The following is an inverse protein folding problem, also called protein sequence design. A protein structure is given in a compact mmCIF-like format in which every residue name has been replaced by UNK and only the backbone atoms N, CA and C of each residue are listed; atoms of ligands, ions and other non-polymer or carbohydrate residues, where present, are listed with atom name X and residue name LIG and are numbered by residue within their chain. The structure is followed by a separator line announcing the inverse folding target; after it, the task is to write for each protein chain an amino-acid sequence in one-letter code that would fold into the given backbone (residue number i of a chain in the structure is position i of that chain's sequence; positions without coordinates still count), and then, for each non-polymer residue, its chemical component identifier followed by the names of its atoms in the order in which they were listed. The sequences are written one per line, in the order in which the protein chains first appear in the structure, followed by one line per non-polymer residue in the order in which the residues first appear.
data_IF_923155892409
#
_entry.id   IF_923155892409
#
_cell.length_a   1.000
_cell.length_b   1.000
_cell.length_c   1.000
_cell.angle_alpha   90.00
_cell.angle_beta   90.00
_cell.angle_gamma   90.00
#
_symmetry.space_group_name_H-M   'P 1'
#
loop_
_entity.id
_entity.type
_entity.pdbx_description
1 polymer ?
#
# COMPACT_ATOMS: atom_id res chain seq x y z
N UNK A 1 50.25 -13.46 -25.87
CA UNK A 1 50.49 -12.68 -27.55
C UNK A 1 48.83 -12.77 -27.89
N UNK A 2 48.82 -11.42 -28.32
CA UNK A 2 47.36 -10.79 -28.92
C UNK A 2 46.75 -11.48 -29.86
N UNK A 3 45.36 -11.32 -30.10
CA UNK A 3 44.66 -11.18 -31.33
C UNK A 3 42.88 -10.98 -30.60
N UNK A 4 42.33 -9.78 -31.49
CA UNK A 4 41.38 -9.24 -31.02
C UNK A 4 39.86 -8.75 -32.10
N UNK A 5 39.02 -9.14 -31.88
CA UNK A 5 37.69 -8.84 -32.69
C UNK A 5 37.49 -9.41 -33.79
N UNK A 6 35.93 -9.35 -34.13
CA UNK A 6 35.19 -8.49 -34.23
C UNK A 6 33.58 -8.86 -34.10
N UNK A 7 32.92 -7.89 -33.53
CA UNK A 7 31.92 -7.28 -33.45
C UNK A 7 30.71 -7.60 -34.82
N UNK A 8 29.70 -8.66 -34.92
CA UNK A 8 28.69 -8.50 -35.86
C UNK A 8 27.84 -8.54 -35.38
N UNK A 9 27.44 -6.99 -34.55
CA UNK A 9 25.83 -6.63 -34.48
C UNK A 9 24.94 -5.29 -34.42
N UNK A 10 25.55 -5.10 -35.79
CA UNK A 10 24.28 -3.41 -35.65
C UNK A 10 23.70 -3.07 -37.07
N UNK A 11 23.58 -4.21 -37.90
CA UNK A 11 22.37 -4.65 -39.42
C UNK A 11 21.35 -4.39 -39.10
N UNK A 12 21.10 -5.95 -38.62
CA UNK A 12 19.67 -6.11 -38.76
C UNK A 12 18.83 -5.56 -38.19
N UNK A 13 18.99 -4.90 -36.88
CA UNK A 13 18.29 -4.20 -35.64
C UNK A 13 17.86 -2.72 -36.73
N UNK A 14 18.38 -2.18 -37.44
CA UNK A 14 18.11 -0.97 -37.68
C UNK A 14 17.14 -1.46 -39.07
N UNK A 15 17.46 -2.28 -39.90
CA UNK A 15 16.27 -2.14 -40.82
C UNK A 15 14.71 -2.43 -40.45
N UNK A 16 14.75 -3.13 -39.25
CA UNK A 16 13.71 -4.09 -38.81
C UNK A 16 12.44 -2.54 -37.92
N UNK A 17 13.42 -1.87 -37.54
CA UNK A 17 12.88 -0.53 -37.10
C UNK A 17 12.26 0.38 -37.73
N UNK A 18 13.29 0.83 -39.11
CA UNK A 18 12.94 1.17 -40.18
C UNK A 18 11.87 0.80 -40.88
N UNK A 19 11.67 -0.44 -41.35
CA UNK A 19 10.24 -0.95 -41.97
C UNK A 19 9.19 -0.25 -40.88
N UNK A 20 9.20 -0.41 -40.05
CA UNK A 20 8.00 -0.28 -38.68
C UNK A 20 7.82 0.95 -38.83
N UNK A 21 8.51 2.35 -38.75
CA UNK A 21 8.55 3.40 -39.12
C UNK A 21 8.17 3.88 -40.47
N UNK A 22 8.01 3.65 -41.44
CA UNK A 22 7.60 3.00 -42.91
C UNK A 22 5.96 2.57 -42.68
N UNK A 23 5.57 1.89 -42.01
CA UNK A 23 4.51 1.40 -42.36
C UNK A 23 3.70 2.14 -41.23
N UNK A 24 4.39 2.95 -39.96
CA UNK A 24 3.23 3.64 -39.18
C UNK A 24 3.45 4.85 -40.16
N UNK A 25 4.04 5.84 -41.14
CA UNK A 25 3.98 6.89 -41.78
C UNK A 25 3.19 6.12 -42.91
N UNK A 26 3.01 5.01 -43.35
CA UNK A 26 2.09 4.54 -44.40
C UNK A 26 0.81 4.79 -43.68
N UNK A 27 0.24 3.98 -42.47
CA UNK A 27 -0.89 4.29 -41.85
C UNK A 27 -1.27 6.16 -41.52
N UNK A 28 -0.52 6.68 -41.17
CA UNK A 28 -0.71 8.11 -41.23
C UNK A 28 -0.87 9.04 -42.13
N UNK A 29 -0.42 8.51 -43.43
CA UNK A 29 -0.96 9.07 -45.04
C UNK A 29 -2.21 8.62 -45.52
N UNK A 30 -2.58 7.41 -45.06
CA UNK A 30 -3.87 7.01 -45.03
C UNK A 30 -4.91 7.96 -44.62
N UNK A 31 -4.24 7.93 -43.47
CA UNK A 31 -5.38 8.95 -42.29
C UNK A 31 -5.66 10.31 -42.42
N UNK A 32 -4.40 10.75 -43.65
CA UNK A 32 -4.44 11.79 -44.00
C UNK A 32 -5.08 12.16 -45.37
N UNK A 33 -5.45 11.24 -45.95
CA UNK A 33 -5.90 11.21 -47.54
C UNK A 33 -7.49 11.00 -47.18
N UNK A 34 -7.98 10.75 -46.19
CA UNK A 34 -9.52 10.23 -45.30
C UNK A 34 -9.55 11.76 -45.01
N UNK A 35 -8.91 12.55 -44.45
CA UNK A 35 -9.47 13.83 -44.16
C UNK A 35 -9.54 15.23 -45.17
N UNK A 36 -9.61 14.96 -46.15
CA UNK A 36 -9.78 16.31 -47.32
C UNK A 36 -11.23 16.26 -47.27
N UNK A 37 -11.52 17.54 -47.03
CA UNK A 37 -12.87 17.70 -46.77
C UNK A 37 -13.64 18.06 -48.20
N UNK A 38 -14.72 17.55 -48.49
CA UNK A 38 -15.26 17.25 -49.77
C UNK A 38 -15.47 18.72 -50.33
N UNK A 39 -14.80 19.18 -50.67
CA UNK A 39 -14.73 20.49 -51.38
C UNK A 39 -15.78 20.10 -52.50
N UNK A 40 -17.47 20.31 -52.46
CA UNK A 40 -18.00 19.75 -53.68
C UNK A 40 -18.23 21.68 -53.78
N UNK A 41 -17.65 22.40 -55.01
CA UNK A 41 -17.76 23.78 -55.41
C UNK A 41 -19.45 22.91 -55.87
N UNK A 42 -20.24 23.32 -55.29
CA UNK A 42 -21.43 23.26 -56.05
C UNK A 42 -21.21 24.84 -56.93
N UNK A 43 -21.32 24.85 -58.12
CA UNK A 43 -21.67 26.03 -58.89
C UNK A 43 -23.23 25.87 -58.59
N UNK A 44 -23.69 26.97 -58.10
CA UNK A 44 -25.43 27.69 -58.64
C UNK A 44 -25.25 28.46 -57.18
N UNK A 45 -25.09 29.88 -57.13
CA UNK A 45 -25.92 30.48 -57.31
C UNK A 45 -25.08 31.76 -57.09
N UNK A 46 -25.21 32.57 -58.23
CA UNK A 46 -24.84 34.19 -58.13
C UNK A 46 -25.83 35.02 -57.51
N UNK A 47 -25.42 35.49 -56.41
CA UNK A 47 -26.42 36.60 -55.93
C UNK A 47 -25.87 36.81 -54.49
N UNK A 48 -25.03 38.26 -54.36
CA UNK A 48 -24.76 39.14 -53.30
C UNK A 48 -23.90 38.26 -52.54
N UNK A 49 -21.98 37.77 -52.74
CA UNK A 49 -21.44 37.03 -51.71
C UNK A 49 -21.02 37.67 -50.82
N UNK A 50 -21.67 37.25 -49.42
CA UNK A 50 -21.12 37.39 -48.11
C UNK A 50 -19.60 37.15 -48.22
N UNK A 51 -18.56 37.82 -47.89
CA UNK A 51 -17.38 37.82 -47.59
C UNK A 51 -17.31 36.87 -46.29
N UNK A 52 -18.31 36.58 -45.56
CA UNK A 52 -18.09 35.63 -44.68
C UNK A 52 -16.97 35.75 -43.31
N UNK A 53 -17.02 36.81 -43.61
CA UNK A 53 -15.48 37.90 -42.20
C UNK A 53 -16.32 37.68 -40.77
N UNK A 54 -17.73 38.06 -40.58
CA UNK A 54 -18.48 38.28 -39.45
C UNK A 54 -19.25 36.38 -38.81
N UNK A 55 -17.95 35.85 -38.28
CA UNK A 55 -17.90 34.46 -38.10
C UNK A 55 -18.73 34.49 -36.38
N UNK A 56 -19.48 33.56 -36.17
CA UNK A 56 -19.86 33.46 -34.85
C UNK A 56 -19.80 31.85 -34.67
N UNK A 57 -19.31 31.46 -33.37
CA UNK A 57 -19.47 29.72 -33.03
C UNK A 57 -20.88 29.54 -32.66
N UNK A 58 -21.71 28.97 -32.62
CA UNK A 58 -22.45 28.41 -31.78
C UNK A 58 -22.66 26.76 -32.02
N UNK A 59 -22.38 26.19 -30.53
CA UNK A 59 -21.95 25.05 -30.45
C UNK A 59 -20.96 24.29 -31.20
N UNK A 60 -20.81 23.48 -32.03
CA UNK A 60 -19.75 23.17 -32.90
C UNK A 60 -19.50 23.60 -34.13
N UNK A 61 -20.81 24.64 -34.63
CA UNK A 61 -20.56 25.09 -35.91
C UNK A 61 -20.26 26.36 -35.87
N UNK A 62 -19.17 27.01 -37.18
CA UNK A 62 -19.54 28.37 -37.28
C UNK A 62 -20.38 28.93 -38.21
N UNK A 63 -21.07 30.26 -38.10
CA UNK A 63 -21.93 30.16 -38.39
C UNK A 63 -21.39 32.13 -38.92
N UNK A 64 -21.92 32.40 -40.16
CA UNK A 64 -22.03 33.59 -40.56
C UNK A 64 -23.12 34.76 -40.22
N UNK A 65 -22.81 35.58 -39.52
CA UNK A 65 -23.76 36.28 -38.76
C UNK A 65 -24.54 37.36 -39.95
N UNK A 66 -23.73 37.92 -41.17
CA UNK A 66 -24.19 38.48 -41.68
C UNK A 66 -25.21 37.73 -42.93
N UNK A 67 -24.78 36.72 -43.64
CA UNK A 67 -25.60 35.81 -44.46
C UNK A 67 -26.75 34.65 -44.03
N UNK A 68 -25.86 33.98 -42.86
CA UNK A 68 -26.57 32.68 -41.87
C UNK A 68 -26.13 31.24 -42.23
N UNK A 69 -25.24 31.65 -43.33
CA UNK A 69 -24.74 30.47 -44.02
C UNK A 69 -23.42 29.37 -43.10
N UNK A 70 -23.56 28.47 -42.36
CA UNK A 70 -23.23 27.68 -41.46
C UNK A 70 -21.81 26.76 -42.87
N UNK A 71 -20.95 27.46 -42.65
CA UNK A 71 -19.14 27.54 -43.63
C UNK A 71 -18.94 25.69 -42.37
N UNK A 72 -18.77 25.64 -41.50
CA UNK A 72 -17.83 24.50 -41.08
C UNK A 72 -18.68 24.12 -39.72
N UNK A 73 -19.25 22.43 -39.76
CA UNK A 73 -19.36 22.11 -39.15
C UNK A 73 -18.56 20.76 -38.01
N UNK A 74 -17.74 20.97 -36.85
CA UNK A 74 -17.15 20.34 -36.83
C UNK A 74 -17.62 18.95 -35.73
N UNK A 75 -17.21 18.16 -36.44
CA UNK A 75 -17.25 16.82 -35.98
C UNK A 75 -16.35 16.31 -35.22
N UNK A 76 -16.83 16.20 -33.55
CA UNK A 76 -15.78 15.01 -33.32
C UNK A 76 -15.78 13.79 -33.04
N UNK A 77 -14.37 13.19 -33.53
CA UNK A 77 -14.13 11.63 -33.25
C UNK A 77 -14.45 11.05 -31.90
N UNK A 78 -14.43 11.81 -31.37
CA UNK A 78 -14.57 11.35 -29.90
C UNK A 78 -15.86 10.43 -29.31
N UNK A 79 -15.49 9.69 -28.76
CA UNK A 79 -17.07 9.02 -28.39
C UNK A 79 -18.10 9.88 -27.93
N UNK A 80 -19.18 10.29 -28.34
CA UNK A 80 -20.34 10.80 -27.37
C UNK A 80 -20.29 9.63 -26.78
N UNK A 81 -20.69 10.00 -25.48
CA UNK A 81 -21.04 9.19 -24.27
C UNK A 81 -22.42 9.55 -24.11
N UNK A 82 -23.27 8.96 -24.38
CA UNK A 82 -24.81 9.21 -24.42
C UNK A 82 -24.72 8.47 -23.08
N UNK A 83 -25.81 9.52 -21.85
CA UNK A 83 -26.30 9.61 -21.04
C UNK A 83 -27.45 8.81 -21.29
N UNK A 84 -27.40 7.51 -21.31
CA UNK A 84 -29.37 7.14 -21.45
C UNK A 84 -29.92 7.14 -19.71
N UNK A 85 -30.76 7.84 -19.56
CA UNK A 85 -31.38 7.87 -18.30
C UNK A 85 -32.40 6.48 -18.11
N UNK A 86 -32.77 6.59 -16.59
CA UNK A 86 -33.13 5.44 -16.62
C UNK A 86 -35.16 4.82 -17.19
N UNK A 87 -35.24 5.48 -18.15
CA UNK A 87 -36.05 5.60 -18.52
C UNK A 87 -36.16 4.64 -20.30
N UNK A 88 -34.87 5.27 -20.10
CA UNK A 88 -34.15 4.78 -21.57
C UNK A 88 -33.83 3.32 -21.86
N UNK A 89 -34.80 2.40 -22.02
CA UNK A 89 -34.82 0.76 -22.19
C UNK A 89 -34.61 0.40 -23.29
N UNK A 90 -35.96 1.28 -24.05
CA UNK A 90 -36.12 0.26 -25.42
C UNK A 90 -34.87 0.36 -26.25
N UNK A 91 -33.89 0.73 -25.66
CA UNK A 91 -32.62 0.63 -27.00
C UNK A 91 -31.62 -0.36 -26.43
N UNK A 92 -32.10 -0.82 -25.49
CA UNK A 92 -30.99 -1.92 -24.95
C UNK A 92 -30.15 -2.97 -25.48
N UNK A 93 -30.57 -3.18 -27.24
CA UNK A 93 -29.30 -3.99 -27.98
C UNK A 93 -29.06 -2.90 -29.26
N UNK A 94 -29.49 -2.03 -28.62
CA UNK A 94 -28.55 -0.98 -30.03
C UNK A 94 -26.77 -0.90 -29.78
N UNK A 95 -26.22 -1.51 -30.95
CA UNK A 95 -24.72 -1.91 -30.63
C UNK A 95 -23.94 0.00 -30.53
N UNK A 96 -24.27 1.02 -31.31
CA UNK A 96 -24.30 2.28 -31.01
C UNK A 96 -24.30 2.71 -29.07
N UNK A 97 -24.72 1.68 -27.73
CA UNK A 97 -24.99 1.87 -27.15
C UNK A 97 -24.01 1.37 -26.79
N UNK A 98 -22.46 2.32 -26.07
CA UNK A 98 -21.42 1.95 -24.97
C UNK A 98 -21.46 2.23 -23.81
N UNK A 99 -21.63 1.56 -22.48
CA UNK A 99 -21.58 1.91 -21.27
C UNK A 99 -19.88 2.50 -21.23
N UNK A 100 -20.46 3.48 -20.38
CA UNK A 100 -18.39 3.75 -19.81
C UNK A 100 -18.55 3.32 -18.75
N UNK A 101 -17.17 2.39 -18.75
CA UNK A 101 -17.27 1.61 -18.03
C UNK A 101 -16.75 2.54 -16.40
N UNK A 102 -17.33 2.99 -15.68
CA UNK A 102 -16.76 4.18 -14.27
C UNK A 102 -15.51 3.58 -14.21
N UNK A 103 -14.42 4.24 -13.70
CA UNK A 103 -13.43 4.04 -13.06
C UNK A 103 -13.59 3.54 -11.87
N UNK A 104 -13.71 2.13 -11.71
CA UNK A 104 -13.83 1.72 -10.00
C UNK A 104 -12.93 2.28 -9.45
N UNK A 105 -13.26 3.16 -8.72
CA UNK A 105 -12.61 3.69 -7.39
C UNK A 105 -12.67 2.84 -6.18
N UNK A 106 -11.26 2.33 -5.76
CA UNK A 106 -11.38 1.01 -5.02
C UNK A 106 -11.18 2.10 -3.70
N UNK A 107 -12.72 1.81 -3.08
CA UNK A 107 -12.32 2.57 -1.71
C UNK A 107 -12.46 1.26 -0.86
N UNK A 108 -12.82 1.68 0.83
CA UNK A 108 -12.69 0.91 2.10
C UNK A 108 -14.11 1.45 2.92
N UNK A 109 -14.56 2.68 2.05
CA UNK A 109 -15.84 3.77 2.86
C UNK A 109 -16.43 2.90 3.57
N UNK A 110 -17.02 2.02 2.57
CA UNK A 110 -18.83 1.35 2.52
C UNK A 110 -18.41 -0.34 3.74
N UNK A 111 -16.94 -0.66 3.72
CA UNK A 111 -16.56 -1.29 4.61
C UNK A 111 -16.36 -0.67 6.40
N UNK A 112 -15.95 0.26 6.29
CA UNK A 112 -15.25 0.82 7.62
C UNK A 112 -16.50 1.20 8.70
N UNK A 113 -17.39 2.25 7.18
CA UNK A 113 -19.07 3.10 7.75
C UNK A 113 -19.95 1.73 8.46
N UNK A 114 -20.22 0.44 8.31
CA UNK A 114 -20.83 -0.47 9.16
C UNK A 114 -20.18 -0.61 10.82
N UNK A 115 -19.11 -0.27 10.84
CA UNK A 115 -18.70 -0.17 11.86
C UNK A 115 -18.28 0.68 13.06
N UNK A 116 -19.21 2.19 12.81
CA UNK A 116 -19.47 3.04 13.53
C UNK A 116 -17.83 4.26 13.69
N UNK A 117 -17.13 4.24 12.45
CA UNK A 117 -15.74 4.62 13.16
C UNK A 117 -16.00 5.57 12.69
N UNK A 118 -15.13 6.99 13.24
CA UNK A 118 -14.76 7.88 12.83
C UNK A 118 -14.63 8.53 11.60
N UNK A 119 -15.34 9.60 10.96
CA UNK A 119 -14.75 9.96 9.23
C UNK A 119 -13.49 10.59 9.39
N UNK A 120 -12.68 10.74 10.20
CA UNK A 120 -11.21 11.33 9.99
C UNK A 120 -10.15 9.94 9.95
N UNK A 121 -10.59 9.10 10.57
CA UNK A 121 -9.90 7.70 10.47
C UNK A 121 -10.17 7.09 9.61
N UNK A 122 -11.53 6.61 9.31
CA UNK A 122 -11.62 6.12 7.65
C UNK A 122 -10.90 6.86 6.85
N UNK A 123 -11.02 8.05 6.73
CA UNK A 123 -10.36 8.58 5.59
C UNK A 123 -8.63 8.49 5.56
N UNK A 124 -8.44 8.60 6.75
CA UNK A 124 -6.93 7.75 6.65
C UNK A 124 -6.57 6.21 6.47
N UNK A 125 -7.72 5.85 6.78
CA UNK A 125 -7.46 3.99 6.63
C UNK A 125 -7.70 4.35 5.02
N UNK A 126 -8.43 4.51 4.15
CA UNK A 126 -9.01 4.66 2.75
C UNK A 126 -7.37 5.09 2.11
N UNK A 127 -6.89 5.81 2.52
CA UNK A 127 -5.84 6.46 1.85
C UNK A 127 -4.67 5.73 1.91
N UNK A 128 -4.15 5.05 2.93
CA UNK A 128 -3.10 3.79 3.58
C UNK A 128 -3.68 2.95 2.62
N UNK A 129 -4.81 2.29 2.48
CA UNK A 129 -5.73 1.32 1.51
C UNK A 129 -5.23 1.40 0.01
N UNK A 130 -5.68 2.42 -0.61
CA UNK A 130 -5.21 2.97 -1.95
C UNK A 130 -3.57 2.53 -2.11
N UNK A 131 -3.13 3.14 -0.99
CA UNK A 131 -1.12 3.23 -0.77
C UNK A 131 -0.87 1.83 -0.95
N UNK A 132 -1.25 0.84 -0.61
CA UNK A 132 -0.32 -0.39 0.06
C UNK A 132 -1.32 -1.41 -1.06
N UNK A 133 -2.46 -1.12 -1.28
CA UNK A 133 -2.85 -2.28 -2.72
C UNK A 133 -2.55 -1.50 -3.95
N UNK A 134 -2.02 -0.81 -4.16
CA UNK A 134 -1.34 -0.20 -5.48
C UNK A 134 -2.48 -0.75 -6.79
N UNK A 135 -3.78 -0.64 -6.52
CA UNK A 135 -5.07 -0.87 -7.34
C UNK A 135 -4.76 -2.78 -7.83
N UNK A 136 -4.52 -3.50 -6.80
CA UNK A 136 -4.31 -4.89 -6.56
C UNK A 136 -6.25 -5.33 -6.22
N UNK A 137 -6.05 -6.23 -6.28
CA UNK A 137 -7.56 -6.85 -5.78
C UNK A 137 -7.31 -8.06 -5.17
N UNK A 138 -8.17 -7.70 -3.65
CA UNK A 138 -7.99 -8.96 -2.60
C UNK A 138 -9.61 -8.94 -2.06
N UNK A 139 -9.63 -10.21 -1.67
CA UNK A 139 -10.98 -10.80 -2.20
C UNK A 139 -11.03 -11.58 -0.42
N UNK A 140 -12.06 -12.18 0.00
CA UNK A 140 -12.47 -12.99 1.34
C UNK A 140 -11.45 -12.17 2.54
N UNK A 141 -11.31 -13.41 3.34
CA UNK A 141 -10.63 -12.72 4.36
C UNK A 141 -8.84 -12.07 4.13
N UNK A 142 -8.50 -12.17 2.91
CA UNK A 142 -7.27 -11.31 2.58
C UNK A 142 -7.67 -9.87 2.48
N UNK A 143 -8.97 -9.64 1.88
CA UNK A 143 -9.24 -8.36 1.98
C UNK A 143 -9.42 -7.56 3.39
N UNK A 144 -10.62 -8.53 4.22
CA UNK A 144 -10.70 -8.17 5.74
C UNK A 144 -9.43 -7.99 6.59
N UNK A 145 -8.57 -9.01 6.48
CA UNK A 145 -7.19 -8.44 7.08
C UNK A 145 -6.67 -6.95 6.32
N UNK A 146 -6.76 -6.64 5.49
CA UNK A 146 -5.95 -5.69 4.96
C UNK A 146 -6.64 -4.49 5.26
N UNK A 147 -7.95 -4.39 5.34
CA UNK A 147 -8.74 -3.29 5.97
C UNK A 147 -8.52 -3.47 7.51
N UNK A 148 -9.03 -4.11 8.12
CA UNK A 148 -8.77 -3.91 9.33
C UNK A 148 -7.31 -3.62 9.72
N UNK A 149 -6.07 -3.61 9.06
CA UNK A 149 -4.60 -3.56 9.42
C UNK A 149 -4.38 -2.45 8.69
N UNK A 150 -5.30 -1.48 7.98
CA UNK A 150 -5.40 0.24 7.16
C UNK A 150 -6.15 0.65 8.50
N UNK A 151 -7.17 0.35 9.06
CA UNK A 151 -7.85 1.21 10.43
C UNK A 151 -7.05 1.03 11.73
N UNK A 152 -6.13 -0.20 11.72
CA UNK A 152 -5.30 -0.02 12.82
C UNK A 152 -3.83 0.90 12.77
N UNK A 153 -3.50 0.78 11.51
CA UNK A 153 -2.53 2.29 11.30
C UNK A 153 -3.22 3.33 11.50
N UNK A 154 -4.33 3.89 10.87
CA UNK A 154 -5.13 5.35 11.22
C UNK A 154 -5.12 5.08 12.45
N UNK A 155 -5.57 4.29 13.38
CA UNK A 155 -5.94 4.75 14.73
C UNK A 155 -4.27 5.70 15.27
N UNK A 156 -3.41 4.28 15.10
CA UNK A 156 -1.89 4.84 15.31
C UNK A 156 -1.60 6.38 15.21
N UNK A 157 -1.63 6.63 13.83
CA UNK A 157 -1.20 7.94 13.08
C UNK A 157 -2.35 8.91 13.56
N UNK A 158 -3.34 9.07 14.30
CA UNK A 158 -4.19 10.08 15.14
C UNK A 158 -4.09 10.09 16.83
N UNK A 159 -3.11 9.42 16.96
CA UNK A 159 -2.50 9.37 18.40
C UNK A 159 -3.82 8.95 19.31
N UNK A 160 -5.02 8.20 18.75
CA UNK A 160 -6.04 7.33 19.19
C UNK A 160 -5.56 5.87 19.34
N UNK A 161 -4.60 5.27 19.75
CA UNK A 161 -4.44 3.81 19.64
C UNK A 161 -5.19 2.64 20.43
N UNK A 162 -6.10 2.12 19.75
CA UNK A 162 -6.82 1.08 20.33
C UNK A 162 -5.87 -0.25 20.28
N UNK A 163 -6.60 -1.29 21.32
CA UNK A 163 -5.89 -2.26 21.05
C UNK A 163 -5.91 -3.58 19.78
N UNK A 164 -5.18 -4.47 19.61
CA UNK A 164 -5.43 -4.79 18.74
C UNK A 164 -6.53 -5.95 18.77
N UNK A 165 -6.53 -6.19 20.50
CA UNK A 165 -7.52 -7.31 20.85
C UNK A 165 -9.11 -6.86 20.40
N UNK A 166 -8.87 -5.87 21.43
CA UNK A 166 -10.32 -4.76 20.83
C UNK A 166 -10.73 -4.62 19.17
N UNK A 167 -9.54 -4.02 18.66
CA UNK A 167 -9.90 -4.34 16.89
C UNK A 167 -10.62 -5.61 16.54
N UNK A 168 -10.01 -6.57 17.29
CA UNK A 168 -10.30 -8.03 16.43
C UNK A 168 -11.43 -8.12 16.48
N UNK A 169 -12.33 -8.23 18.08
CA UNK A 169 -13.45 -8.13 18.52
C UNK A 169 -14.65 -7.64 17.27
N UNK A 170 -13.97 -5.80 17.59
CA UNK A 170 -14.73 -5.28 16.52
C UNK A 170 -15.31 -5.59 15.07
N UNK A 171 -14.14 -5.97 14.69
CA UNK A 171 -13.89 -6.27 13.38
C UNK A 171 -14.47 -8.00 12.91
N UNK A 172 -15.04 -8.85 13.82
CA UNK A 172 -15.11 -9.72 14.06
C UNK A 172 -14.31 -11.04 12.88
N UNK A 173 -13.04 -10.68 13.39
CA UNK A 173 -11.83 -11.39 12.28
C UNK A 173 -11.10 -12.23 13.41
N UNK A 174 -10.73 -13.64 12.68
CA UNK A 174 -9.76 -14.59 13.45
C UNK A 174 -8.42 -13.20 12.96
N UNK A 175 -7.78 -14.10 14.29
CA UNK A 175 -5.93 -13.13 14.99
C UNK A 175 -5.15 -13.55 14.13
N UNK A 176 -5.55 -14.98 13.52
CA UNK A 176 -4.33 -15.20 11.99
C UNK A 176 -4.62 -14.38 10.86
N UNK A 177 -5.69 -14.00 10.57
CA UNK A 177 -6.19 -13.17 9.37
C UNK A 177 -5.67 -11.83 10.09
N UNK A 178 -6.26 -11.13 11.06
CA UNK A 178 -5.40 -9.48 11.12
C UNK A 178 -3.94 -9.49 11.21
N UNK A 179 -3.11 -10.73 12.17
CA UNK A 179 -1.99 -10.12 11.50
C UNK A 179 -0.76 -10.83 10.15
N UNK A 180 -2.41 -11.46 9.83
CA UNK A 180 -1.47 -11.54 7.95
C UNK A 180 -1.69 -10.05 7.25
N UNK A 181 -3.07 -9.75 7.78
CA UNK A 181 -3.43 -8.40 7.32
C UNK A 181 -2.22 -7.34 7.63
N UNK A 182 -2.03 -6.92 8.98
CA UNK A 182 -0.83 -6.33 9.15
C UNK A 182 0.56 -6.36 9.29
N UNK A 183 1.21 -7.70 8.55
CA UNK A 183 2.31 -7.92 8.14
C UNK A 183 2.55 -7.68 6.28
N UNK A 184 0.88 -7.46 5.79
CA UNK A 184 1.03 -7.32 4.64
C UNK A 184 0.93 -5.53 4.34
N UNK A 185 0.70 -4.92 5.37
CA UNK A 185 0.39 -3.69 5.37
C UNK A 185 1.79 -2.78 5.76
N UNK A 186 2.18 -3.57 6.89
CA UNK A 186 3.63 -2.86 7.14
C UNK A 186 4.48 -3.26 5.81
N UNK A 187 4.48 -4.33 5.23
CA UNK A 187 5.57 -4.59 4.73
C UNK A 187 5.25 -3.67 3.05
N UNK A 188 4.39 -3.10 3.01
CA UNK A 188 4.04 -2.19 1.64
C UNK A 188 3.75 -0.59 2.09
N UNK A 189 3.51 -0.56 3.24
CA UNK A 189 3.71 1.14 3.21
C UNK A 189 5.45 1.92 3.05
N UNK A 190 5.61 2.67 2.52
CA UNK A 190 6.52 3.44 2.62
C UNK A 190 7.59 3.79 3.78
N UNK A 191 8.96 3.81 3.23
CA UNK A 191 9.70 3.80 4.63
C UNK A 191 9.82 5.38 5.55
N UNK A 192 9.22 5.82 4.66
CA UNK A 192 9.04 7.12 5.65
C UNK A 192 8.06 7.77 6.23
N UNK A 193 7.19 6.79 6.34
CA UNK A 193 5.70 6.89 6.92
C UNK A 193 5.93 7.08 8.49
N UNK A 194 5.38 8.08 9.45
CA UNK A 194 5.88 7.62 10.75
C UNK A 194 5.50 6.55 12.14
N UNK A 195 5.04 5.54 11.25
CA UNK A 195 4.40 4.08 11.45
C UNK A 195 4.89 2.96 11.71
N UNK A 196 6.12 3.11 11.12
CA UNK A 196 7.13 1.96 10.94
C UNK A 196 8.05 1.83 12.48
N UNK A 197 8.21 3.23 13.59
CA UNK A 197 9.47 3.20 14.23
C UNK A 197 9.21 2.78 15.74
N UNK A 198 8.48 1.34 15.75
CA UNK A 198 8.41 1.16 17.26
C UNK A 198 8.83 -0.30 17.28
N UNK A 199 9.97 -0.18 16.74
CA UNK A 199 10.67 -1.34 17.30
C UNK A 199 10.41 -1.60 18.89
N UNK A 200 10.11 -2.56 19.78
CA UNK A 200 10.24 -2.18 21.35
C UNK A 200 11.36 -2.72 21.51
N UNK A 201 11.88 -1.96 22.34
CA UNK A 201 13.44 -2.06 22.60
C UNK A 201 13.57 -3.03 23.58
N UNK A 202 14.57 -3.49 23.90
CA UNK A 202 14.88 -4.84 25.10
C UNK A 202 14.85 -4.42 25.75
N UNK A 203 15.22 -3.25 26.82
CA UNK A 203 15.41 -2.72 27.60
C UNK A 203 13.95 -2.03 28.34
N UNK A 204 12.95 -1.35 27.24
CA UNK A 204 12.07 -1.08 27.39
C UNK A 204 11.38 -2.38 28.13
N UNK A 205 10.90 -3.54 27.40
CA UNK A 205 10.34 -5.13 27.42
C UNK A 205 10.91 -5.04 29.04
N UNK A 206 12.43 -5.44 29.15
CA UNK A 206 12.56 -5.74 30.71
C UNK A 206 12.01 -5.00 31.65
N UNK A 207 11.60 -3.18 31.89
CA UNK A 207 10.97 -2.66 32.56
C UNK A 207 9.50 -3.34 32.80
N UNK A 208 9.20 -3.28 31.75
CA UNK A 208 7.67 -4.10 31.46
C UNK A 208 7.48 -5.28 32.33
N UNK A 209 8.47 -6.14 31.90
CA UNK A 209 8.57 -7.56 32.22
C UNK A 209 8.85 -7.52 34.25
N UNK A 210 9.67 -6.66 34.59
CA UNK A 210 10.29 -6.46 35.99
C UNK A 210 9.06 -5.90 36.86
N UNK A 211 7.49 -4.90 35.90
CA UNK A 211 6.84 -4.21 36.63
C UNK A 211 5.71 -5.41 36.91
N UNK A 212 5.49 -6.76 35.50
CA UNK A 212 4.40 -7.56 36.31
C UNK A 212 5.17 -8.39 37.57
N UNK A 213 6.65 -8.36 38.06
CA UNK A 213 6.83 -9.04 38.96
C UNK A 213 7.00 -7.96 40.52
N UNK A 214 6.81 -6.59 40.32
CA UNK A 214 6.45 -5.56 41.45
C UNK A 214 8.12 -5.27 42.09
N UNK A 215 9.05 -5.34 40.96
CA UNK A 215 9.89 -5.17 41.49
C UNK A 215 10.74 -4.00 41.75
N UNK A 216 11.44 -3.26 42.49
CA UNK A 216 12.10 -2.27 43.00
C UNK A 216 13.19 -1.43 41.64
N UNK A 217 13.06 -0.21 41.48
CA UNK A 217 13.86 0.35 40.15
C UNK A 217 15.25 0.15 40.63
N UNK A 218 15.37 -0.15 41.75
CA UNK A 218 17.27 -0.42 41.73
C UNK A 218 17.47 -2.01 41.24
N UNK A 219 16.70 -2.70 41.31
CA UNK A 219 16.55 -4.08 40.66
C UNK A 219 16.10 -4.11 39.40
N UNK A 220 15.30 -3.55 38.72
CA UNK A 220 15.17 -2.70 37.54
C UNK A 220 16.91 -2.53 36.79
N UNK A 221 16.99 -1.10 37.39
CA UNK A 221 18.91 -1.34 36.98
C UNK A 221 19.92 -2.17 36.93
N UNK A 222 20.06 -3.04 37.93
CA UNK A 222 20.79 -4.16 38.01
C UNK A 222 20.41 -4.90 36.73
N UNK A 223 19.09 -5.48 36.43
CA UNK A 223 18.85 -5.91 35.10
C UNK A 223 19.49 -5.44 33.82
N UNK A 224 18.99 -4.50 33.53
CA UNK A 224 19.53 -3.11 32.93
C UNK A 224 20.92 -3.12 32.48
N UNK A 225 21.53 -3.22 33.76
CA UNK A 225 23.18 -3.44 33.38
C UNK A 225 23.56 -4.91 33.03
N UNK A 226 23.01 -5.73 33.17
CA UNK A 226 23.35 -7.20 33.31
C UNK A 226 23.12 -7.33 31.78
N UNK A 227 22.10 -6.79 31.19
CA UNK A 227 21.58 -7.01 29.78
C UNK A 227 22.41 -6.37 28.97
N UNK A 228 23.53 -4.81 29.32
CA UNK A 228 24.37 -4.08 28.50
C UNK A 228 25.52 -5.40 28.53
N UNK A 229 25.98 -6.09 29.97
CA UNK A 229 26.85 -7.20 29.77
C UNK A 229 26.66 -8.16 28.54
N UNK A 230 25.71 -8.62 28.50
CA UNK A 230 25.14 -9.60 27.94
C UNK A 230 25.28 -9.27 26.12
N UNK A 231 24.70 -8.25 25.49
CA UNK A 231 24.71 -7.46 24.62
C UNK A 231 26.32 -7.99 23.34
N UNK A 232 25.71 -8.66 22.46
CA UNK A 232 27.00 -9.04 21.31
C UNK A 232 27.99 -9.93 22.08
N UNK A 233 27.43 -10.72 23.01
CA UNK A 233 28.55 -12.01 23.67
C UNK A 233 27.79 -13.38 22.71
N UNK A 234 26.69 -13.40 22.73
CA UNK A 234 25.96 -14.79 21.78
C UNK A 234 25.28 -14.22 20.61
N UNK A 235 25.69 -15.18 19.65
CA UNK A 235 24.84 -15.47 18.44
C UNK A 235 23.61 -15.57 18.53
N UNK A 236 23.31 -16.91 19.61
CA UNK A 236 22.10 -16.94 19.82
C UNK A 236 20.80 -15.84 20.69
N UNK A 237 21.78 -15.35 21.56
CA UNK A 237 20.83 -13.87 21.98
C UNK A 237 20.79 -12.74 21.02
N UNK A 238 21.13 -12.60 20.26
CA UNK A 238 21.25 -11.89 19.15
C UNK A 238 20.28 -11.87 17.98
N UNK A 239 20.30 -13.26 17.71
CA UNK A 239 19.43 -13.82 16.67
C UNK A 239 17.96 -14.18 17.55
N UNK A 240 17.82 -14.14 18.81
CA UNK A 240 16.52 -14.34 19.55
C UNK A 240 15.65 -13.23 19.35
N UNK A 241 14.24 -13.56 19.67
CA UNK A 241 13.49 -12.31 19.41
C UNK A 241 13.49 -11.80 20.79
N UNK A 242 13.46 -10.33 20.75
CA UNK A 242 13.76 -9.40 21.42
C UNK A 242 12.71 -9.59 23.22
N UNK A 243 11.61 -10.26 22.74
CA UNK A 243 10.73 -10.96 23.87
C UNK A 243 11.69 -11.83 24.72
N UNK A 244 11.82 -13.12 24.04
CA UNK A 244 12.40 -14.01 24.63
C UNK A 244 13.79 -13.68 25.39
N UNK A 245 14.51 -12.68 24.72
CA UNK A 245 15.79 -12.35 24.82
C UNK A 245 15.49 -11.61 26.72
N UNK A 246 14.92 -10.48 26.50
CA UNK A 246 14.37 -9.78 28.05
C UNK A 246 13.85 -10.54 29.13
N UNK A 247 12.60 -11.56 28.92
CA UNK A 247 11.80 -12.42 29.59
C UNK A 247 13.07 -13.49 30.22
N UNK A 248 13.94 -13.58 29.24
CA UNK A 248 15.17 -14.88 29.46
C UNK A 248 16.31 -13.93 30.30
N UNK A 249 16.63 -12.67 30.16
CA UNK A 249 17.19 -11.77 31.67
C UNK A 249 16.74 -12.01 32.51
N UNK A 250 15.34 -11.24 32.94
CA UNK A 250 14.45 -11.12 33.92
C UNK A 250 14.86 -12.26 35.01
N UNK A 251 14.65 -13.92 34.39
CA UNK A 251 14.49 -15.46 34.80
C UNK A 251 15.75 -15.54 35.68
N UNK A 252 16.93 -15.42 34.49
CA UNK A 252 18.11 -15.35 35.02
C UNK A 252 18.23 -14.73 36.34
N UNK A 253 18.27 -13.47 36.32
CA UNK A 253 18.56 -12.41 37.47
C UNK A 253 17.69 -13.27 38.84
N UNK A 254 16.50 -13.06 38.87
CA UNK A 254 15.46 -13.65 39.84
C UNK A 254 16.15 -14.98 40.46
N UNK A 255 16.55 -15.97 39.10
CA UNK A 255 16.99 -17.48 40.32
C UNK A 255 18.70 -16.83 40.61
N UNK A 256 18.95 -16.19 40.21
CA UNK A 256 20.76 -15.58 41.05
C UNK A 256 20.14 -15.50 42.52
N UNK A 257 19.66 -14.09 43.00
CA UNK A 257 19.05 -13.61 43.54
C UNK A 257 17.91 -14.61 44.92
N UNK A 258 17.02 -15.78 44.21
CA UNK A 258 16.20 -16.57 44.87
C UNK A 258 16.17 -17.89 44.04
N UNK A 259 16.88 -18.42 44.47
CA UNK A 259 16.92 -19.93 43.98
C UNK A 259 16.23 -21.25 43.76
N UNK A 260 15.29 -20.71 45.70
CA UNK A 260 13.83 -21.83 45.63
C UNK A 260 12.60 -20.72 45.14
N UNK A 261 13.07 -19.70 43.58
CA UNK A 261 11.50 -18.87 43.10
C UNK A 261 11.06 -19.79 41.93
N UNK A 262 9.36 -20.05 42.49
CA UNK A 262 8.57 -21.14 42.04
C UNK A 262 8.79 -20.87 40.06
N UNK A 263 9.15 -21.60 39.63
CA UNK A 263 9.25 -21.80 38.11
C UNK A 263 7.42 -21.68 37.82
N UNK A 264 6.96 -21.96 38.41
CA UNK A 264 5.00 -22.04 37.97
C UNK A 264 4.80 -20.14 38.18
N UNK A 265 5.20 -19.71 39.22
CA UNK A 265 4.76 -18.39 39.30
C UNK A 265 5.57 -17.60 38.53
N UNK A 266 6.72 -17.89 37.71
CA UNK A 266 7.16 -17.24 36.82
C UNK A 266 6.47 -17.34 35.53
N UNK A 267 6.20 -18.54 35.16
CA UNK A 267 5.66 -18.99 34.18
C UNK A 267 4.34 -18.34 34.19
N UNK A 268 3.40 -17.96 34.66
CA UNK A 268 1.98 -17.64 35.46
C UNK A 268 2.29 -15.84 34.70
N UNK A 269 3.37 -15.26 35.28
CA UNK A 269 3.61 -13.76 34.94
C UNK A 269 4.33 -13.55 33.37
N UNK A 270 4.85 -14.79 32.75
CA UNK A 270 5.46 -14.08 31.97
C UNK A 270 5.01 -15.57 30.88
N UNK A 271 4.21 -14.57 29.78
CA UNK A 271 3.74 -15.62 28.47
C UNK A 271 4.56 -15.94 27.68
N UNK A 272 5.59 -16.68 27.87
CA UNK A 272 6.30 -17.32 27.31
C UNK A 272 6.46 -19.00 27.61
N UNK A 273 7.15 -20.11 26.55
CA UNK A 273 7.17 -21.15 26.42
C UNK A 273 8.20 -21.28 27.56
N UNK A 274 8.26 -22.25 28.55
CA UNK A 274 9.65 -22.75 29.23
C UNK A 274 10.71 -23.26 28.44
N UNK A 275 10.69 -23.80 27.53
CA UNK A 275 11.30 -24.59 26.36
C UNK A 275 12.13 -23.22 26.01
N UNK A 276 11.47 -22.48 25.68
CA UNK A 276 12.59 -21.15 25.22
C UNK A 276 13.06 -20.14 26.25
N UNK A 277 12.28 -20.05 27.41
CA UNK A 277 13.09 -19.57 28.33
C UNK A 277 14.24 -20.51 29.37
N UNK A 278 14.66 -21.56 29.10
CA UNK A 278 15.57 -22.95 29.53
C UNK A 278 16.73 -22.63 29.01
N UNK A 279 16.33 -22.51 27.57
CA UNK A 279 17.22 -22.48 26.31
C UNK A 279 18.24 -21.21 26.08
N UNK A 280 17.39 -19.62 26.56
CA UNK A 280 18.07 -18.56 26.81
C UNK A 280 18.79 -18.51 28.05
N UNK A 281 18.47 -18.82 29.48
CA UNK A 281 18.98 -18.84 30.87
C UNK A 281 20.54 -19.59 31.06
N UNK A 282 20.18 -21.03 30.12
CA UNK A 282 21.20 -21.53 29.95
C UNK A 282 22.20 -21.31 29.16
N UNK A 283 21.74 -20.18 28.08
CA UNK A 283 22.94 -19.70 27.33
C UNK A 283 23.54 -18.17 28.22
N UNK A 284 22.71 -17.65 28.78
CA UNK A 284 23.16 -16.40 29.90
C UNK A 284 24.03 -17.26 30.86
N UNK A 285 23.98 -18.27 31.37
CA UNK A 285 24.57 -18.76 32.86
C UNK A 285 26.41 -19.42 32.38
N UNK A 286 26.29 -19.79 30.46
CA UNK A 286 27.39 -20.29 30.44
C UNK A 286 28.05 -18.62 30.02
N UNK A 287 27.87 -18.22 29.31
CA UNK A 287 28.32 -16.30 29.40
C UNK A 287 28.59 -16.11 30.55
N UNK A 288 28.02 -15.76 31.40
CA UNK A 288 28.32 -15.30 33.34
C UNK A 288 29.41 -16.54 33.52
N UNK A 289 29.54 -17.51 33.21
CA UNK A 289 30.40 -18.40 33.66
C UNK A 289 31.75 -18.07 33.08
N UNK A 290 31.89 -17.90 32.12
CA UNK A 290 32.58 -17.46 30.63
C UNK A 290 33.46 -16.32 31.16
N UNK A 291 33.22 -15.24 31.01
CA UNK A 291 33.15 -13.87 31.27
C UNK A 291 33.23 -13.37 32.47
N UNK A 292 32.89 -14.14 33.61
CA UNK A 292 33.33 -13.43 35.19
C UNK A 292 32.59 -12.12 34.96
N UNK A 293 31.10 -12.12 34.68
CA UNK A 293 30.18 -11.18 34.98
C UNK A 293 29.72 -11.39 36.50
N UNK A 294 29.96 -9.80 37.16
CA UNK A 294 29.72 -9.48 38.35
C UNK A 294 28.33 -9.18 38.62
N UNK A 295 27.68 -9.84 39.00
CA UNK A 295 25.69 -9.85 39.46
C UNK A 295 25.44 -8.93 40.61
#
# INVERSE_FOLDING_TARGET
MSRSKTDLKPKIYIKEKMADIEFELRKLNELIEEQEPCLKTTEDDMTSGCQHENLETQGSSKICMDCGTILMKDFSYEKEWRYYGVHDTKHANDPNRCNFRKHVCRNIDKDVEKLGINAKIRNTANDIYKEVTQNKIYRGNTRKGIIFACVYHAYKINSLPHSCEQLITIFEINQKTALKGLKFVNLNLPIHSNIRNETIDIPHLIKETMQNFSATPVQVGQVLELYRQLENRSSLLNRSRPQSVACGVVKYFILQKNPDFSNEYIRQKIKLSELTLSRIVKEISNIVAKNNILI
#
